data_IF_763830640459
#
_entry.id   IF_763830640459
#
_cell.length_a   1.000
_cell.length_b   1.000
_cell.length_c   1.000
_cell.angle_alpha   90.00
_cell.angle_beta   90.00
_cell.angle_gamma   90.00
#
_symmetry.space_group_name_H-M   'P 1'
#
loop_
_entity.id
_entity.type
_entity.pdbx_description
1 polymer ?
#
# COMPACT_ATOMS: atom_id res chain seq x y z
N UNK A 1 -33.09 -57.06 -42.16
CA UNK A 1 -34.28 -58.01 -41.75
C UNK A 1 -33.80 -59.50 -41.05
N UNK A 2 -34.32 -59.63 -39.80
CA UNK A 2 -34.65 -60.77 -39.24
C UNK A 2 -32.71 -61.40 -38.41
N UNK A 3 -32.65 -60.84 -36.83
CA UNK A 3 -33.41 -62.26 -36.21
C UNK A 3 -33.06 -63.90 -36.54
N UNK A 4 -32.64 -64.56 -35.67
CA UNK A 4 -31.62 -64.83 -34.28
C UNK A 4 -31.61 -66.18 -33.80
N UNK A 5 -31.29 -66.26 -32.41
CA UNK A 5 -30.70 -67.75 -32.43
C UNK A 5 -29.66 -68.63 -32.05
N UNK A 6 -28.42 -68.75 -31.33
CA UNK A 6 -28.81 -69.50 -30.41
C UNK A 6 -28.47 -71.45 -30.77
N UNK A 7 -27.48 -71.88 -30.34
CA UNK A 7 -27.40 -72.27 -28.97
C UNK A 7 -25.83 -73.32 -28.84
N UNK A 8 -24.97 -73.46 -28.19
CA UNK A 8 -24.02 -75.08 -27.48
C UNK A 8 -23.63 -76.14 -28.98
N UNK A 9 -22.71 -76.54 -28.29
CA UNK A 9 -21.15 -77.11 -27.22
C UNK A 9 -20.77 -78.23 -27.73
N UNK A 10 -19.13 -78.15 -27.80
CA UNK A 10 -18.76 -79.97 -27.73
C UNK A 10 -17.03 -79.41 -28.46
N UNK A 11 -16.27 -79.66 -28.02
CA UNK A 11 -15.70 -80.24 -26.82
C UNK A 11 -13.92 -79.98 -27.21
N UNK A 12 -13.07 -80.05 -26.06
CA UNK A 12 -11.71 -80.57 -25.65
C UNK A 12 -10.27 -79.89 -26.87
N UNK A 13 -9.62 -79.44 -26.24
CA UNK A 13 -8.50 -78.68 -24.89
C UNK A 13 -7.13 -79.05 -25.27
N UNK A 14 -6.49 -77.93 -24.68
CA UNK A 14 -5.13 -78.11 -25.04
C UNK A 14 -3.77 -77.63 -26.28
N UNK A 15 -3.50 -76.59 -26.08
CA UNK A 15 -2.68 -76.21 -27.14
C UNK A 15 -2.42 -74.46 -27.27
N UNK A 16 -0.80 -73.96 -26.60
CA UNK A 16 -0.56 -72.60 -26.36
C UNK A 16 -0.72 -72.04 -27.48
N UNK A 17 -1.36 -70.78 -27.34
CA UNK A 17 -0.81 -68.82 -27.38
C UNK A 17 -1.76 -67.98 -26.86
N UNK A 18 -0.70 -67.74 -25.90
CA UNK A 18 -0.65 -66.20 -24.84
C UNK A 18 -0.64 -65.16 -25.85
N UNK A 19 -2.24 -64.91 -25.87
CA UNK A 19 -2.96 -63.60 -26.46
C UNK A 19 -2.82 -62.60 -25.17
N UNK A 20 -2.22 -61.65 -24.79
CA UNK A 20 -2.53 -60.62 -23.83
C UNK A 20 -4.08 -59.92 -24.39
N UNK A 21 -5.42 -60.55 -23.85
CA UNK A 21 -6.23 -59.35 -23.25
C UNK A 21 -6.17 -58.92 -22.36
N UNK A 22 -6.77 -57.77 -22.83
CA UNK A 22 -6.84 -56.30 -21.63
C UNK A 22 -7.34 -56.56 -20.59
N UNK A 23 -6.67 -56.86 -19.31
CA UNK A 23 -7.74 -56.09 -18.06
C UNK A 23 -8.41 -55.06 -18.35
N UNK A 24 -9.87 -55.14 -18.53
CA UNK A 24 -10.79 -54.06 -18.08
C UNK A 24 -10.32 -54.32 -16.21
N UNK A 25 -9.78 -52.89 -15.87
CA UNK A 25 -9.71 -52.88 -15.04
C UNK A 25 -10.86 -52.15 -14.31
N UNK A 26 -12.03 -52.57 -13.95
CA UNK A 26 -13.34 -51.98 -13.18
C UNK A 26 -12.63 -50.45 -12.66
N UNK A 27 -12.67 -49.45 -13.18
CA UNK A 27 -12.72 -48.37 -11.94
C UNK A 27 -13.16 -48.88 -10.47
N UNK A 28 -12.28 -48.59 -9.64
CA UNK A 28 -12.53 -48.60 -8.06
C UNK A 28 -13.90 -47.44 -7.93
N UNK A 29 -15.27 -47.42 -7.70
CA UNK A 29 -16.25 -46.69 -7.54
C UNK A 29 -15.75 -45.31 -6.77
N UNK A 30 -15.96 -44.27 -7.54
CA UNK A 30 -15.59 -42.82 -7.42
C UNK A 30 -16.01 -42.79 -5.62
N UNK A 31 -15.13 -43.19 -4.85
CA UNK A 31 -15.24 -42.68 -3.30
C UNK A 31 -15.58 -41.14 -3.33
N UNK A 32 -17.26 -40.67 -2.92
CA UNK A 32 -17.03 -39.33 -2.96
C UNK A 32 -16.51 -38.75 -1.62
N UNK A 33 -15.32 -38.12 -2.01
CA UNK A 33 -14.78 -37.29 -1.17
C UNK A 33 -15.44 -36.61 -0.31
N UNK A 34 -15.55 -37.26 1.40
CA UNK A 34 -16.50 -36.75 2.48
C UNK A 34 -16.17 -34.98 2.42
N UNK A 35 -17.34 -34.59 2.67
CA UNK A 35 -17.77 -33.26 2.82
C UNK A 35 -16.47 -32.53 3.29
N UNK A 36 -16.08 -33.26 4.81
CA UNK A 36 -15.18 -32.63 5.18
C UNK A 36 -14.00 -32.25 4.58
N UNK A 37 -13.29 -32.94 3.52
CA UNK A 37 -12.27 -32.71 2.95
C UNK A 37 -12.57 -32.25 1.74
N UNK A 38 -13.88 -31.37 1.39
CA UNK A 38 -14.22 -30.38 0.68
C UNK A 38 -13.92 -29.17 1.42
N UNK A 39 -14.22 -28.85 2.61
CA UNK A 39 -14.08 -27.92 3.47
C UNK A 39 -12.37 -27.11 3.51
N UNK A 40 -11.36 -28.00 3.10
CA UNK A 40 -9.80 -28.28 3.64
C UNK A 40 -9.31 -27.50 2.39
N UNK A 41 -9.94 -26.83 1.34
CA UNK A 41 -9.59 -26.34 -0.21
C UNK A 41 -9.91 -25.19 -0.42
N UNK A 42 -9.87 -23.89 1.22
CA UNK A 42 -9.63 -22.77 1.39
C UNK A 42 -7.81 -22.59 0.69
N UNK A 43 -8.13 -21.84 -0.28
CA UNK A 43 -6.58 -21.24 -1.01
C UNK A 43 -6.33 -20.91 0.50
N UNK A 44 -5.01 -20.86 0.71
CA UNK A 44 -4.44 -20.08 1.95
C UNK A 44 -4.04 -18.24 1.08
N UNK A 45 -4.79 -17.69 2.63
CA UNK A 45 -5.24 -16.26 1.95
C UNK A 45 -3.87 -15.45 1.76
N UNK A 46 -3.96 -14.55 0.54
CA UNK A 46 -2.94 -13.84 0.02
C UNK A 46 -1.91 -13.60 1.00
N UNK A 47 -0.59 -13.07 0.36
CA UNK A 47 0.56 -13.21 1.14
C UNK A 47 0.99 -11.66 1.04
N UNK A 48 0.70 -11.03 2.32
CA UNK A 48 0.93 -9.63 2.13
C UNK A 48 2.83 -9.36 2.92
N UNK A 49 3.12 -8.26 1.33
CA UNK A 49 4.79 -8.55 1.63
C UNK A 49 4.91 -6.86 1.57
N UNK A 50 5.81 -6.37 3.14
CA UNK A 50 6.13 -5.33 3.08
C UNK A 50 7.79 -5.29 2.91
N UNK A 51 8.17 -4.24 1.77
CA UNK A 51 9.37 -4.22 2.13
C UNK A 51 10.17 -2.77 2.58
N UNK A 52 11.01 -3.03 3.57
CA UNK A 52 11.94 -1.98 4.04
C UNK A 52 13.19 -1.85 3.68
N UNK A 53 13.20 -0.77 3.04
CA UNK A 53 14.54 -0.79 1.28
C UNK A 53 15.65 -0.16 2.23
N UNK A 54 15.74 0.34 3.19
CA UNK A 54 17.11 0.75 3.82
C UNK A 54 17.58 0.43 5.55
N UNK A 55 18.71 -0.34 5.16
CA UNK A 55 19.12 -0.31 6.25
C UNK A 55 18.83 0.59 7.47
N UNK A 56 18.89 -0.07 9.19
CA UNK A 56 18.76 1.11 10.34
C UNK A 56 19.70 2.06 10.23
N UNK A 57 19.36 3.17 10.73
CA UNK A 57 20.33 4.37 10.84
C UNK A 57 21.64 3.71 12.18
N UNK A 58 22.68 3.80 11.61
CA UNK A 58 24.11 3.39 12.13
C UNK A 58 24.67 2.12 11.87
N UNK A 59 23.81 1.25 10.77
CA UNK A 59 24.31 0.27 10.64
C UNK A 59 25.70 -0.18 9.14
N UNK A 60 26.33 -0.78 9.29
CA UNK A 60 27.42 -0.78 8.56
C UNK A 60 27.01 -0.69 6.68
N UNK A 61 27.92 0.06 6.12
CA UNK A 61 27.97 0.43 4.79
C UNK A 61 27.15 -0.46 4.13
N UNK A 62 26.41 -0.45 3.43
CA UNK A 62 25.47 -0.95 2.64
C UNK A 62 25.02 -0.81 0.75
N UNK A 63 26.16 -0.99 -0.03
CA UNK A 63 26.01 -0.18 -1.09
C UNK A 63 24.80 -1.11 -2.47
N UNK A 64 24.40 -1.62 -2.21
CA UNK A 64 22.86 -2.26 -2.25
C UNK A 64 22.04 -1.35 -1.94
N UNK A 65 21.62 -0.38 -0.97
CA UNK A 65 20.57 0.23 -0.43
C UNK A 65 20.91 1.29 -1.92
N UNK A 66 19.43 2.01 -2.10
CA UNK A 66 19.30 3.03 -2.78
C UNK A 66 20.41 4.21 -2.51
N UNK A 67 21.29 5.08 -3.25
CA UNK A 67 22.36 5.37 -3.19
C UNK A 67 21.84 7.36 -3.22
N UNK A 68 20.79 7.27 -3.75
CA UNK A 68 19.82 8.94 -3.79
C UNK A 68 18.25 8.70 -3.91
N UNK A 69 17.51 8.92 -3.20
CA UNK A 69 16.24 9.60 -3.17
C UNK A 69 15.64 9.29 -4.87
N UNK A 70 16.18 9.51 -5.42
CA UNK A 70 15.22 8.76 -7.08
C UNK A 70 15.42 7.65 -6.99
N UNK A 71 16.62 7.05 -6.97
CA UNK A 71 16.65 5.46 -7.20
C UNK A 71 16.24 4.52 -5.69
N UNK A 72 15.75 5.71 -4.67
CA UNK A 72 15.16 4.93 -3.74
C UNK A 72 13.30 5.08 -4.28
N UNK A 73 12.87 6.29 -4.97
CA UNK A 73 11.49 6.15 -5.26
C UNK A 73 11.65 5.20 -6.76
N UNK A 74 12.30 4.66 -7.35
CA UNK A 74 12.58 3.67 -8.42
C UNK A 74 12.39 2.44 -8.10
N UNK A 75 12.73 1.67 -7.13
CA UNK A 75 13.11 0.87 -6.69
C UNK A 75 11.82 0.58 -5.54
N UNK A 76 10.98 1.19 -5.03
CA UNK A 76 9.68 1.55 -4.13
C UNK A 76 8.82 1.09 -5.13
N UNK A 77 9.08 2.08 -6.62
CA UNK A 77 8.03 1.58 -7.91
C UNK A 77 8.25 0.06 -8.43
N UNK A 78 9.43 -0.42 -8.47
CA UNK A 78 9.98 -2.09 -8.75
C UNK A 78 9.18 -2.69 -7.68
N UNK A 79 9.56 -2.41 -6.65
CA UNK A 79 8.83 -3.64 -5.20
C UNK A 79 7.65 -3.57 -5.41
N UNK A 80 6.55 -2.79 -6.18
CA UNK A 80 5.55 -2.92 -6.67
C UNK A 80 4.64 -3.47 -7.34
N UNK A 81 5.64 -3.23 -8.27
CA UNK A 81 5.45 -4.20 -9.62
C UNK A 81 5.34 -5.41 -9.46
N UNK A 82 6.85 -5.96 -8.33
CA UNK A 82 6.29 -7.44 -8.56
C UNK A 82 5.68 -7.82 -7.52
N UNK A 83 5.10 -7.00 -6.37
CA UNK A 83 4.38 -7.60 -5.70
C UNK A 83 4.21 -6.60 -4.12
N UNK A 84 4.98 -6.35 -4.21
CA UNK A 84 4.90 -5.12 -2.46
C UNK A 84 3.41 -4.59 -2.69
N UNK A 85 3.20 -5.09 -1.30
CA UNK A 85 1.62 -4.66 -1.12
C UNK A 85 2.15 -3.14 0.14
N UNK A 86 2.91 -3.17 1.19
CA UNK A 86 3.40 -2.16 1.72
C UNK A 86 5.13 -1.81 1.83
N UNK A 87 5.27 -0.34 1.97
CA UNK A 87 6.44 -0.28 2.43
C UNK A 87 6.97 0.48 3.01
N UNK A 88 7.79 0.38 4.03
CA UNK A 88 8.29 1.01 5.06
C UNK A 88 9.32 1.82 4.75
N UNK A 89 8.89 3.35 4.81
CA UNK A 89 9.25 4.82 3.96
C UNK A 89 9.82 5.15 5.34
N UNK A 90 11.59 5.41 5.02
CA UNK A 90 12.41 5.77 6.00
C UNK A 90 12.53 7.50 5.35
N UNK A 91 13.09 8.55 6.55
CA UNK A 91 13.18 9.97 5.45
C UNK A 91 14.45 9.61 5.10
N UNK A 92 15.10 9.40 3.57
CA UNK A 92 16.08 9.30 2.97
C UNK A 92 16.74 11.04 3.24
N UNK A 93 17.67 11.39 3.33
CA UNK A 93 18.98 12.80 2.97
C UNK A 93 18.74 12.78 1.40
N UNK A 94 18.53 14.12 0.88
CA UNK A 94 18.64 14.52 -0.08
C UNK A 94 20.65 14.33 -0.45
N UNK A 95 21.23 14.54 0.19
CA UNK A 95 22.38 14.48 -0.04
C UNK A 95 22.78 12.69 0.37
N UNK A 96 22.00 12.07 0.81
CA UNK A 96 22.49 10.76 1.02
C UNK A 96 23.40 10.01 -0.15
N UNK A 97 24.34 9.19 -0.25
CA UNK A 97 25.27 8.82 -1.07
C UNK A 97 25.49 7.36 -0.84
N UNK A 98 25.91 6.49 -1.84
CA UNK A 98 25.93 5.25 -2.46
C UNK A 98 26.74 4.52 -0.70
N UNK A 99 26.29 3.57 -0.34
CA UNK A 99 26.57 2.33 0.56
C UNK A 99 26.52 2.94 1.88
N UNK A 100 26.03 4.28 2.06
CA UNK A 100 25.89 4.65 4.06
C UNK A 100 24.50 5.98 3.82
N UNK A 101 23.32 5.21 3.61
CA UNK A 101 22.23 5.90 3.52
C UNK A 101 22.21 7.13 4.82
N UNK A 102 21.72 8.25 4.74
CA UNK A 102 21.63 9.72 5.35
C UNK A 102 19.57 9.79 5.42
N UNK A 103 19.59 9.94 6.65
CA UNK A 103 18.15 10.52 7.25
C UNK A 103 17.96 11.96 7.45
N UNK A 104 17.39 12.65 6.91
CA UNK A 104 16.58 13.75 7.17
C UNK A 104 15.49 13.70 7.81
N UNK A 105 15.21 14.02 8.77
CA UNK A 105 13.81 13.89 9.76
C UNK A 105 13.15 15.42 9.82
N UNK A 106 13.31 16.50 9.24
CA UNK A 106 12.88 17.31 9.03
C UNK A 106 11.50 17.23 8.38
N UNK A 107 10.03 18.08 8.34
CA UNK A 107 8.79 17.68 7.88
C UNK A 107 9.08 17.93 6.51
N UNK A 108 9.67 18.52 6.23
CA UNK A 108 9.96 18.85 4.99
C UNK A 108 10.76 18.17 4.16
N UNK A 109 11.48 16.69 4.64
CA UNK A 109 11.37 15.58 3.61
C UNK A 109 10.75 14.64 3.98
N UNK A 110 9.84 14.68 5.17
CA UNK A 110 9.30 13.49 5.30
C UNK A 110 7.92 13.88 3.98
N UNK A 111 7.32 14.93 3.73
CA UNK A 111 6.16 15.79 2.98
C UNK A 111 6.78 15.03 1.04
N UNK A 112 8.54 15.55 1.22
CA UNK A 112 9.45 15.48 -0.10
C UNK A 112 8.99 13.98 -0.71
N UNK A 113 9.50 12.83 0.15
CA UNK A 113 9.57 11.33 0.44
C UNK A 113 7.86 10.80 0.06
N UNK A 114 7.08 11.00 0.91
CA UNK A 114 6.01 10.19 1.17
C UNK A 114 5.46 11.12 -0.63
N UNK A 115 5.11 12.24 -0.87
CA UNK A 115 4.88 12.91 -2.55
C UNK A 115 5.62 12.17 -3.34
N UNK A 116 6.83 11.90 -3.47
CA UNK A 116 7.28 11.09 -3.98
C UNK A 116 6.90 9.61 -4.67
N UNK A 117 6.37 8.79 -3.14
CA UNK A 117 6.40 7.27 -3.02
C UNK A 117 4.81 7.45 -3.46
N UNK A 118 3.84 8.24 -3.24
CA UNK A 118 2.60 8.53 -3.84
C UNK A 118 2.87 8.43 -5.57
N UNK A 119 3.32 9.70 -6.19
CA UNK A 119 4.12 9.17 -7.51
C UNK A 119 4.46 8.12 -8.02
N UNK A 120 5.32 7.31 -7.10
CA UNK A 120 5.89 5.99 -7.71
C UNK A 120 5.09 5.07 -7.75
N UNK A 121 4.08 4.97 -6.66
CA UNK A 121 3.36 3.95 -6.17
C UNK A 121 1.62 4.42 -5.80
N UNK A 122 1.10 4.84 -6.17
CA UNK A 122 -0.20 5.38 -6.07
C UNK A 122 -1.28 4.86 -4.91
N UNK A 123 -1.46 3.68 -4.64
CA UNK A 123 -1.92 2.90 -4.24
C UNK A 123 -1.18 1.68 -2.88
N UNK A 124 0.18 2.17 -2.76
CA UNK A 124 0.72 1.60 -1.33
C UNK A 124 0.41 1.78 -0.57
N UNK A 125 0.73 0.67 0.63
CA UNK A 125 0.62 0.98 2.12
C UNK A 125 1.97 1.58 2.50
N UNK A 126 1.96 2.66 3.03
CA UNK A 126 2.75 3.62 3.34
C UNK A 126 3.09 3.16 4.47
N UNK A 127 3.83 2.49 5.15
CA UNK A 127 4.53 2.49 6.81
C UNK A 127 5.51 3.47 7.05
N UNK A 128 5.19 4.66 7.77
CA UNK A 128 5.96 5.71 7.71
C UNK A 128 6.79 5.28 8.93
N UNK A 129 8.02 5.67 8.98
CA UNK A 129 9.30 5.16 10.09
C UNK A 129 8.97 6.74 10.61
N UNK A 130 8.86 6.90 11.69
CA UNK A 130 8.63 7.94 12.60
C UNK A 130 9.58 7.96 13.72
N UNK A 131 10.62 7.36 13.55
CA UNK A 131 11.94 7.23 14.71
C UNK A 131 12.73 8.43 14.74
N UNK A 132 12.84 9.14 15.99
CA UNK A 132 13.38 10.42 15.56
C UNK A 132 12.84 11.23 15.08
N UNK A 133 11.57 11.49 14.63
CA UNK A 133 11.19 12.46 14.10
C UNK A 133 10.90 13.88 15.13
N UNK A 134 10.76 14.62 14.52
CA UNK A 134 10.27 16.05 15.55
C UNK A 134 8.91 16.35 15.22
N UNK A 135 8.62 16.54 16.52
CA UNK A 135 6.62 16.94 16.86
C UNK A 135 6.00 17.22 15.34
N UNK A 136 6.29 18.15 14.96
CA UNK A 136 5.89 19.15 13.81
C UNK A 136 5.74 17.84 12.26
N UNK A 137 6.46 17.22 12.18
CA UNK A 137 6.34 16.18 11.26
C UNK A 137 5.70 14.77 11.90
N UNK A 138 5.99 14.57 12.79
CA UNK A 138 5.23 13.55 14.01
C UNK A 138 3.58 13.85 13.64
N UNK A 139 3.37 15.08 14.33
CA UNK A 139 1.85 15.71 14.28
C UNK A 139 1.26 15.65 12.89
N UNK A 140 1.87 15.89 12.18
CA UNK A 140 1.46 16.00 10.16
C UNK A 140 1.24 14.23 9.99
N UNK A 141 2.12 13.63 10.15
CA UNK A 141 2.30 12.34 9.44
C UNK A 141 1.13 11.79 10.26
N UNK A 142 0.43 12.28 11.83
CA UNK A 142 -0.94 11.66 12.55
C UNK A 142 -2.05 11.83 11.65
N UNK A 143 -1.92 13.23 11.43
CA UNK A 143 -2.91 13.85 10.57
C UNK A 143 -3.10 13.32 9.02
N UNK A 144 -2.04 12.77 8.72
CA UNK A 144 -2.04 12.62 7.32
C UNK A 144 -2.72 11.17 6.83
N UNK A 145 -4.36 10.85 6.87
CA UNK A 145 -4.86 9.91 6.42
C UNK A 145 -4.59 8.45 5.33
N UNK A 146 -4.12 9.32 4.40
CA UNK A 146 -2.94 8.51 3.67
C UNK A 146 -1.34 7.62 3.73
N UNK A 147 -0.54 7.98 5.23
CA UNK A 147 0.33 7.07 6.13
C UNK A 147 -0.32 6.47 6.97
N UNK A 148 0.17 5.18 6.88
CA UNK A 148 -0.01 4.57 7.84
C UNK A 148 0.96 4.34 9.30
N UNK A 149 0.79 4.74 10.24
CA UNK A 149 1.59 4.73 11.40
C UNK A 149 1.41 2.79 12.27
N UNK A 150 2.35 2.15 11.75
CA UNK A 150 1.62 0.87 12.35
C UNK A 150 2.44 0.56 13.78
N UNK A 151 1.17 -0.08 14.36
CA UNK A 151 1.74 -0.06 16.15
C UNK A 151 2.35 -1.30 15.74
N UNK A 152 3.05 -1.25 17.26
CA UNK A 152 3.87 -2.36 17.08
C UNK A 152 2.97 -3.95 17.92
N UNK A 153 2.09 -3.44 18.46
CA UNK A 153 0.91 -4.71 19.27
C UNK A 153 -0.30 -5.01 18.00
N UNK A 154 -0.09 -3.93 16.80
CA UNK A 154 -1.29 -4.18 15.94
C UNK A 154 -1.40 -4.55 14.31
N UNK A 155 -1.03 -4.00 13.60
CA UNK A 155 -1.09 -4.04 11.76
C UNK A 155 0.60 -4.78 11.72
N UNK A 156 1.37 -4.11 12.33
CA UNK A 156 2.83 -4.07 12.79
C UNK A 156 2.97 -5.62 12.61
N UNK A 157 2.51 -6.19 13.83
CA UNK A 157 2.71 -7.49 14.83
C UNK A 157 1.91 -7.93 13.32
N UNK A 158 1.43 -8.33 12.47
CA UNK A 158 0.92 -8.95 11.65
C UNK A 158 1.91 -9.40 10.46
N UNK A 159 2.98 -8.18 10.19
CA UNK A 159 4.18 -8.39 9.24
C UNK A 159 5.04 -8.90 9.95
N UNK A 160 5.56 -10.41 9.67
CA UNK A 160 6.88 -10.98 10.64
C UNK A 160 7.89 -10.78 9.72
N UNK A 161 8.88 -9.90 10.77
CA UNK A 161 10.34 -9.77 9.59
C UNK A 161 11.08 -11.10 9.43
N UNK A 162 11.17 -10.99 8.01
CA UNK A 162 12.63 -12.28 7.89
C UNK A 162 13.83 -11.74 7.68
N UNK A 163 14.35 -11.65 8.93
CA UNK A 163 15.53 -10.70 8.60
C UNK A 163 17.05 -11.39 9.57
N UNK A 164 18.06 -11.27 9.68
CA UNK A 164 19.18 -11.58 9.99
C UNK A 164 20.20 -12.56 9.23
N UNK A 165 20.47 -13.81 9.82
CA UNK A 165 21.98 -14.40 9.29
C UNK A 165 20.88 -15.55 8.28
N UNK A 166 19.55 -16.08 8.41
CA UNK A 166 18.87 -17.22 7.75
C UNK A 166 17.35 -16.92 7.37
N UNK A 167 17.41 -15.46 6.66
CA UNK A 167 15.73 -14.80 5.88
C UNK A 167 15.37 -15.77 5.02
N UNK A 168 15.99 -16.49 4.35
CA UNK A 168 15.23 -17.96 3.25
C UNK A 168 14.46 -18.62 3.94
N UNK A 169 15.21 -19.36 5.33
CA UNK A 169 14.36 -19.80 6.04
C UNK A 169 12.90 -19.41 6.93
N UNK A 170 13.54 -18.04 7.25
CA UNK A 170 12.75 -17.39 7.77
C UNK A 170 11.67 -17.02 6.98
N UNK A 171 11.65 -16.61 5.99
CA UNK A 171 10.80 -16.13 4.88
C UNK A 171 9.67 -17.43 4.36
N UNK A 172 10.07 -18.91 4.42
CA UNK A 172 9.42 -20.13 4.80
C UNK A 172 8.88 -20.51 5.10
N UNK A 173 9.09 -20.06 6.87
CA UNK A 173 8.45 -20.40 7.76
C UNK A 173 7.73 -19.59 7.68
N UNK A 174 7.81 -18.63 7.47
CA UNK A 174 6.52 -17.69 7.85
C UNK A 174 5.24 -17.64 6.67
N UNK A 175 5.54 -17.96 5.47
CA UNK A 175 4.95 -18.64 4.46
C UNK A 175 4.13 -19.38 4.66
N UNK A 176 4.81 -20.72 5.09
CA UNK A 176 3.94 -22.14 5.62
C UNK A 176 3.17 -21.90 6.71
N UNK A 177 3.54 -21.28 7.41
CA UNK A 177 2.44 -20.93 8.88
C UNK A 177 1.15 -19.72 8.83
N UNK A 178 1.22 -19.43 7.37
CA UNK A 178 0.52 -18.94 7.11
C UNK A 178 0.36 -16.67 7.19
N UNK A 179 1.77 -16.61 8.23
CA UNK A 179 1.92 -15.21 8.47
C UNK A 179 1.93 -14.56 7.31
N UNK A 180 2.58 -13.25 7.50
CA UNK A 180 2.67 -11.84 6.17
C UNK A 180 3.82 -11.71 6.68
N UNK A 181 5.11 -11.03 5.70
CA UNK A 181 6.19 -10.55 5.40
C UNK A 181 6.46 -9.31 5.22
N UNK A 182 7.77 -9.20 6.46
CA UNK A 182 8.80 -7.77 6.09
C UNK A 182 9.48 -8.55 6.07
N UNK A 183 10.01 -7.56 4.66
CA UNK A 183 11.43 -8.36 3.99
C UNK A 183 12.26 -6.79 3.49
N UNK A 184 13.86 -7.02 3.36
CA UNK A 184 14.37 -6.13 2.51
C UNK A 184 15.61 -5.67 3.38
N UNK A 185 16.37 -4.77 2.56
CA UNK A 185 17.52 -4.41 3.49
C UNK A 185 17.88 -3.99 4.97
N UNK A 186 16.84 -3.35 5.34
CA UNK A 186 16.37 -3.31 7.00
C UNK A 186 16.23 -4.57 7.94
N UNK A 187 16.19 -5.42 7.28
CA UNK A 187 15.88 -6.75 7.84
C UNK A 187 17.11 -7.95 7.81
N UNK A 188 17.63 -7.95 6.92
CA UNK A 188 18.91 -8.64 6.45
C UNK A 188 19.57 -8.38 5.26
N UNK A 189 20.84 -8.83 5.37
CA UNK A 189 21.97 -8.54 4.55
C UNK A 189 22.76 -9.98 4.25
N UNK A 190 21.96 -11.28 5.03
CA UNK A 190 22.32 -12.69 4.40
C UNK A 190 21.89 -13.03 3.59
N UNK A 191 22.73 -13.87 2.62
CA UNK A 191 21.71 -14.85 1.54
C UNK A 191 22.95 -15.61 1.76
N UNK A 192 22.03 -16.82 1.74
CA UNK A 192 23.16 -18.67 1.26
C UNK A 192 24.52 -18.32 0.32
N UNK A 193 23.54 -17.93 -1.10
CA UNK A 193 24.53 -18.01 -2.08
C UNK A 193 24.75 -16.70 -2.72
N UNK A 194 24.74 -15.57 -2.21
CA UNK A 194 24.79 -14.33 -2.87
C UNK A 194 25.33 -13.35 -2.08
N UNK A 195 26.69 -13.14 -2.73
CA UNK A 195 27.50 -12.45 -1.78
C UNK A 195 26.40 -10.94 -1.03
N UNK A 196 25.87 -10.07 -1.80
CA UNK A 196 25.56 -9.01 -1.96
C UNK A 196 23.82 -9.15 -2.46
N UNK A 197 23.38 -9.14 -1.48
CA UNK A 197 21.71 -9.20 -2.00
C UNK A 197 21.03 -7.88 -1.90
N UNK A 198 20.15 -7.61 -2.90
CA UNK A 198 19.84 -6.44 -3.09
C UNK A 198 17.74 -6.21 -2.43
N UNK A 199 17.26 -5.34 -2.50
CA UNK A 199 15.57 -5.71 -1.85
C UNK A 199 14.76 -6.33 -2.67
N UNK A 200 14.86 -6.29 -3.78
CA UNK A 200 14.33 -6.76 -5.07
C UNK A 200 14.60 -8.84 -4.88
N UNK A 201 15.61 -8.97 -4.59
CA UNK A 201 16.13 -10.37 -5.11
C UNK A 201 15.04 -10.60 -3.45
N UNK A 202 15.31 -10.15 -2.51
CA UNK A 202 14.47 -10.64 -0.83
C UNK A 202 12.94 -10.81 -1.82
N UNK A 203 12.31 -9.88 -2.35
CA UNK A 203 11.11 -9.60 -3.08
C UNK A 203 10.78 -11.20 -3.56
N UNK A 204 11.27 -10.77 -4.89
CA UNK A 204 11.32 -12.18 -5.96
C UNK A 204 11.24 -13.55 -5.03
N UNK A 205 12.47 -13.72 -4.79
CA UNK A 205 12.50 -14.73 -3.66
C UNK A 205 10.95 -15.22 -2.92
N UNK A 206 10.37 -14.55 -2.32
CA UNK A 206 9.42 -13.91 -1.05
C UNK A 206 8.44 -14.45 -2.35
N UNK A 207 8.20 -13.86 -3.70
CA UNK A 207 6.76 -14.24 -4.42
C UNK A 207 6.96 -15.57 -4.92
N UNK A 208 8.15 -16.06 -5.20
CA UNK A 208 8.52 -17.37 -5.44
C UNK A 208 8.02 -18.71 -4.81
N UNK A 209 8.28 -18.46 -3.34
CA UNK A 209 8.21 -18.87 -2.25
C UNK A 209 6.47 -19.02 -2.26
N UNK A 210 6.16 -18.25 -2.27
CA UNK A 210 4.58 -18.24 -2.13
C UNK A 210 3.80 -18.50 -2.96
N UNK A 211 4.12 -18.25 -3.72
CA UNK A 211 3.32 -18.54 -5.74
C UNK A 211 3.58 -20.55 -5.69
N UNK A 212 5.03 -21.50 -5.21
CA UNK A 212 5.36 -22.18 -5.04
C UNK A 212 4.44 -23.24 -3.44
N UNK A 213 4.45 -22.40 -2.99
CA UNK A 213 3.41 -22.72 -1.64
C UNK A 213 1.48 -22.38 -1.93
N UNK A 214 1.40 -22.02 -2.99
CA UNK A 214 0.15 -22.09 -3.30
C UNK A 214 -0.61 -20.97 -2.60
N UNK A 215 0.21 -19.65 -2.05
CA UNK A 215 -1.06 -18.68 -1.64
C UNK A 215 -0.01 -17.33 -3.04
N UNK A 216 -1.33 -16.79 -3.31
CA UNK A 216 -1.12 -15.53 -4.29
C UNK A 216 -0.44 -14.28 -3.40
N UNK A 217 0.26 -13.05 -4.27
CA UNK A 217 0.38 -12.18 -3.03
C UNK A 217 -0.32 -10.80 -3.29
N UNK A 218 -0.61 -10.49 -1.85
CA UNK A 218 -1.82 -9.58 -1.66
C UNK A 218 -1.60 -7.88 -2.52
N UNK A 219 -2.83 -7.51 -3.15
CA UNK A 219 -2.69 -5.92 -4.00
C UNK A 219 -2.58 -5.74 -2.25
N UNK A 220 -2.20 -4.05 -2.45
CA UNK A 220 -2.16 -3.04 -1.66
C UNK A 220 -3.79 -3.11 -1.17
N UNK A 221 -4.66 -3.30 -1.38
CA UNK A 221 -6.05 -2.84 -1.46
C UNK A 221 -6.35 -3.81 -0.50
N UNK A 222 -6.00 -5.34 -0.72
CA UNK A 222 -6.28 -6.50 -0.17
C UNK A 222 -5.81 -6.87 1.02
N UNK A 223 -4.08 -5.96 1.32
CA UNK A 223 -3.13 -5.88 2.22
C UNK A 223 -4.28 -4.72 3.15
N UNK A 224 -4.64 -3.80 2.84
CA UNK A 224 -5.42 -2.85 3.63
C UNK A 224 -6.57 -3.62 4.60
N UNK A 225 -7.32 -4.29 4.24
CA UNK A 225 -8.76 -5.14 4.28
C UNK A 225 -7.81 -6.46 5.22
N UNK A 226 -6.51 -7.08 5.41
CA UNK A 226 -6.18 -7.75 5.79
C UNK A 226 -5.61 -7.49 7.04
N UNK A 227 -4.54 -6.57 7.33
CA UNK A 227 -4.08 -5.42 7.99
C UNK A 227 -5.04 -4.57 8.89
N UNK A 228 -6.35 -4.76 8.70
CA UNK A 228 -7.17 -3.95 9.34
C UNK A 228 -7.20 -2.12 9.32
N UNK A 229 -7.06 -2.13 7.89
CA UNK A 229 -6.56 -0.60 8.18
C UNK A 229 -7.57 0.02 6.74
N UNK A 230 -7.84 1.32 6.74
CA UNK A 230 -8.95 2.20 6.15
C UNK A 230 -8.84 1.79 4.59
N UNK A 231 -9.78 1.67 3.98
CA UNK A 231 -9.82 1.70 2.23
C UNK A 231 -9.09 3.08 1.90
N UNK A 232 -8.72 2.75 0.66
CA UNK A 232 -8.01 4.12 0.45
C UNK A 232 -9.08 5.23 -0.51
N UNK A 233 -8.85 6.83 -0.13
CA UNK A 233 -10.33 7.47 -0.21
C UNK A 233 -9.54 8.31 -1.45
N UNK A 234 -10.51 9.17 -2.77
CA UNK A 234 -9.90 9.42 -3.63
C UNK A 234 -9.11 10.99 -3.21
N UNK A 235 -9.39 11.08 -2.14
CA UNK A 235 -9.45 12.61 -1.73
C UNK A 235 -8.57 12.53 -0.08
N UNK A 236 -7.79 13.17 0.40
CA UNK A 236 -7.39 13.30 1.36
C UNK A 236 -7.10 14.93 1.91
N UNK A 237 -7.51 15.59 2.64
CA UNK A 237 -7.06 17.42 3.52
C UNK A 237 -6.85 16.52 4.69
N UNK A 238 -5.33 17.00 4.34
CA UNK A 238 -3.86 17.01 5.42
C UNK A 238 -3.55 18.33 6.47
N UNK A 239 -4.17 18.24 7.19
CA UNK A 239 -3.85 19.71 8.31
C UNK A 239 -2.65 19.16 8.99
N UNK A 240 -1.46 20.49 9.03
CA UNK A 240 -0.16 20.08 9.46
C UNK A 240 -0.31 19.71 10.64
N UNK A 241 -1.04 20.14 11.72
CA UNK A 241 -1.79 19.88 12.78
C UNK A 241 -3.65 20.16 12.85
N UNK A 242 -3.75 19.16 14.15
CA UNK A 242 -5.52 19.57 14.54
C UNK A 242 -5.42 20.76 15.54
N UNK A 243 -4.64 20.85 15.81
CA UNK A 243 -4.70 22.24 16.98
C UNK A 243 -3.76 23.39 16.28
N UNK A 244 -4.18 24.39 16.29
CA UNK A 244 -3.18 25.68 16.25
C UNK A 244 -3.12 26.85 16.79
N UNK A 245 -2.13 27.37 17.57
CA UNK A 245 -2.50 29.10 17.78
C UNK A 245 -2.70 29.92 17.15
N UNK A 246 -3.41 31.21 17.36
CA UNK A 246 -3.31 32.15 16.35
C UNK A 246 -1.87 32.98 16.57
N UNK A 247 -1.51 33.20 15.30
CA UNK A 247 0.03 33.36 15.11
C UNK A 247 1.02 32.40 14.77
N UNK A 248 0.74 31.49 15.07
CA UNK A 248 1.46 30.10 14.75
C UNK A 248 1.14 29.46 13.33
N UNK A 249 2.19 28.94 12.24
CA UNK A 249 2.14 28.29 11.02
C UNK A 249 1.17 27.48 11.27
N UNK A 250 0.38 27.22 9.74
CA UNK A 250 -0.78 26.14 9.72
C UNK A 250 -0.54 25.75 7.79
N UNK A 251 -0.32 24.66 8.12
CA UNK A 251 -0.35 24.46 6.89
C UNK A 251 -1.24 23.07 6.19
N UNK A 252 -1.65 23.06 4.94
CA UNK A 252 -2.75 22.41 4.42
C UNK A 252 -2.35 21.42 3.62
N UNK A 253 -1.93 20.45 3.33
CA UNK A 253 -2.07 19.17 2.00
C UNK A 253 -2.89 19.03 1.59
N UNK A 254 -3.25 18.90 0.02
CA UNK A 254 -4.25 18.20 -0.53
C UNK A 254 -3.95 16.84 -1.01
N UNK A 255 -4.09 15.57 -0.85
CA UNK A 255 -3.68 14.60 -2.02
C UNK A 255 -4.93 13.77 -2.10
N UNK A 256 -4.77 13.75 -3.80
CA UNK A 256 -5.77 13.29 -4.51
C UNK A 256 -5.07 11.90 -5.12
N UNK A 257 -5.95 10.75 -5.52
CA UNK A 257 -5.85 10.30 -5.99
C UNK A 257 -5.99 10.34 -7.39
N UNK A 258 -5.24 9.26 -8.58
CA UNK A 258 -6.12 9.54 -10.32
C UNK A 258 -7.36 9.38 -10.38
N UNK A 259 -7.60 10.38 -11.21
CA UNK A 259 -8.92 10.59 -11.81
C UNK A 259 -9.04 10.83 -13.23
N UNK A 260 -10.08 10.31 -13.99
CA UNK A 260 -9.74 10.12 -14.92
C UNK A 260 -10.51 11.26 -16.21
N UNK A 261 -11.50 11.73 -15.51
CA UNK A 261 -12.35 12.88 -15.29
C UNK A 261 -11.97 14.00 -15.05
N UNK A 262 -12.38 15.01 -16.04
CA UNK A 262 -12.15 16.44 -15.95
C UNK A 262 -12.36 16.91 -14.13
N UNK A 263 -11.78 18.01 -13.53
CA UNK A 263 -11.95 18.68 -12.47
C UNK A 263 -11.99 19.82 -12.00
N UNK A 264 -13.00 20.12 -11.15
CA UNK A 264 -12.65 21.67 -10.82
C UNK A 264 -12.63 21.17 -8.86
N UNK A 265 -11.36 21.50 -8.33
CA UNK A 265 -11.07 21.31 -6.95
C UNK A 265 -11.25 22.49 -5.75
N UNK A 266 -12.00 22.29 -5.18
CA UNK A 266 -12.35 23.25 -3.69
C UNK A 266 -11.67 23.17 -2.25
N UNK A 267 -11.00 24.01 -1.98
CA UNK A 267 -11.01 23.94 -0.39
C UNK A 267 -11.61 24.49 0.29
N UNK A 268 -12.40 24.83 1.11
CA UNK A 268 -13.44 25.51 1.93
C UNK A 268 -12.93 25.32 3.39
N UNK A 269 -12.85 26.42 4.38
CA UNK A 269 -12.55 26.55 5.72
C UNK A 269 -14.39 26.72 5.96
N UNK A 270 -14.55 26.43 7.44
CA UNK A 270 -15.84 26.98 7.39
C UNK A 270 -15.58 27.32 8.86
N UNK A 271 -15.63 28.27 9.04
CA UNK A 271 -15.47 29.26 10.55
C UNK A 271 -16.44 28.60 11.31
N UNK A 272 -16.13 28.67 12.79
CA UNK A 272 -17.24 28.02 14.03
C UNK A 272 -18.95 28.90 13.78
N UNK A 273 -18.40 30.50 13.09
CA UNK A 273 -20.01 31.00 12.53
C UNK A 273 -20.48 30.53 11.51
N UNK A 274 -20.06 29.89 10.54
CA UNK A 274 -20.88 29.26 9.56
C UNK A 274 -19.88 30.04 7.77
N UNK A 275 -18.81 31.29 8.28
CA UNK A 275 -18.84 31.98 7.24
C UNK A 275 -17.49 30.51 6.94
N UNK A 276 -17.61 31.26 5.42
CA UNK A 276 -17.05 30.06 4.24
C UNK A 276 -15.76 31.22 3.76
N UNK A 277 -14.56 30.35 3.32
CA UNK A 277 -13.44 30.99 3.16
C UNK A 277 -12.95 30.01 2.27
N UNK A 278 -12.46 30.57 1.23
CA UNK A 278 -11.85 29.19 0.07
C UNK A 278 -10.48 29.45 0.21
N UNK A 279 -9.53 28.47 -0.14
CA UNK A 279 -8.25 28.77 -0.50
C UNK A 279 -8.38 28.87 -2.62
N UNK A 280 -8.46 30.08 -2.71
CA UNK A 280 -8.22 30.47 -4.11
C UNK A 280 -6.86 30.02 -4.68
N UNK A 281 -6.74 29.84 -6.05
CA UNK A 281 -5.34 29.84 -6.85
C UNK A 281 -4.25 30.53 -6.16
N UNK A 282 -3.29 30.04 -6.68
CA UNK A 282 -1.73 31.00 -5.33
C UNK A 282 -2.02 30.59 -3.78
N UNK A 283 -2.81 30.06 -3.36
CA UNK A 283 -2.67 29.95 -2.08
C UNK A 283 -3.60 30.80 -1.13
N UNK A 284 -4.19 31.74 -1.63
CA UNK A 284 -4.75 33.08 -0.99
C UNK A 284 -5.71 32.81 -0.60
N UNK A 285 -6.72 33.12 0.50
CA UNK A 285 -7.73 32.97 1.31
C UNK A 285 -8.99 34.29 0.73
N UNK A 286 -9.89 33.55 0.16
CA UNK A 286 -11.04 34.63 0.08
C UNK A 286 -12.07 34.07 0.63
N UNK A 287 -13.16 35.13 0.74
CA UNK A 287 -14.40 34.67 1.20
C UNK A 287 -15.38 34.24 -0.09
N UNK A 288 -15.88 33.63 0.48
CA UNK A 288 -16.88 32.60 -0.53
C UNK A 288 -16.12 30.96 -1.27
N UNK A 289 -16.51 30.96 -2.00
CA UNK A 289 -16.18 29.64 -2.99
C UNK A 289 -15.56 29.97 -3.98
N UNK A 290 -14.20 29.66 -4.24
CA UNK A 290 -13.16 29.63 -5.23
C UNK A 290 -12.32 28.23 -5.37
N UNK A 291 -12.67 27.72 -6.87
CA UNK A 291 -11.62 26.70 -6.85
C UNK A 291 -10.05 26.95 -6.68
N UNK A 292 -9.46 26.24 -6.29
CA UNK A 292 -8.10 26.38 -6.50
C UNK A 292 -7.21 25.95 -7.61
N UNK A 293 -7.84 24.79 -7.92
CA UNK A 293 -7.47 23.83 -9.09
C UNK A 293 -8.68 23.67 -10.68
N UNK A 294 -8.51 23.46 -11.38
CA UNK A 294 -8.93 23.12 -12.70
C UNK A 294 -8.35 22.31 -13.25
N UNK A 295 -8.43 20.86 -13.44
CA UNK A 295 -8.03 19.92 -14.56
C UNK A 295 -9.07 19.43 -15.70
N UNK A 296 -8.88 19.90 -16.80
CA UNK A 296 -9.93 19.98 -17.70
C UNK A 296 -9.49 18.15 -18.40
N UNK A 297 -8.00 17.34 -18.24
CA UNK A 297 -7.66 16.34 -18.15
C UNK A 297 -7.96 15.49 -17.25
N UNK A 298 -7.94 15.71 -16.07
CA UNK A 298 -8.14 14.70 -14.83
C UNK A 298 -6.97 14.79 -14.16
N UNK A 299 -6.82 14.33 -13.32
CA UNK A 299 -5.81 13.95 -12.23
C UNK A 299 -5.04 12.78 -13.07
N UNK A 300 -4.42 12.78 -13.38
CA UNK A 300 -3.25 11.73 -13.99
C UNK A 300 -2.79 10.96 -13.20
N UNK A 301 -1.72 11.56 -12.32
CA UNK A 301 -0.70 11.49 -11.66
C UNK A 301 -1.52 11.52 -9.72
N UNK A 302 -0.92 11.04 -8.75
CA UNK A 302 -1.36 11.45 -7.70
C UNK A 302 -1.13 13.15 -8.06
N UNK A 303 -1.56 13.91 -7.09
CA UNK A 303 -2.42 15.32 -6.73
C UNK A 303 -1.83 15.37 -5.49
N UNK A 304 -0.22 15.68 -5.07
CA UNK A 304 0.53 15.83 -3.66
C UNK A 304 1.10 17.53 -3.31
N UNK A 305 -0.10 18.29 -2.76
CA UNK A 305 0.50 19.57 -2.76
C UNK A 305 0.57 20.19 -1.48
N UNK A 306 1.00 21.17 -0.56
CA UNK A 306 0.32 22.04 -0.09
C UNK A 306 -0.43 23.45 -0.72
N UNK A 307 -1.65 23.77 -0.21
CA UNK A 307 -2.45 24.23 -0.99
C UNK A 307 -2.38 25.36 0.32
N UNK A 308 -1.86 25.68 1.21
CA UNK A 308 -2.20 26.41 2.40
C UNK A 308 -0.48 26.07 2.87
N UNK A 309 0.11 27.61 3.27
CA UNK A 309 1.07 27.09 4.59
C UNK A 309 1.47 29.03 4.77
N UNK A 310 0.82 29.00 6.04
CA UNK A 310 0.95 30.62 6.53
C UNK A 310 0.97 30.58 8.10
N UNK A 311 1.18 32.00 8.55
CA UNK A 311 0.48 32.05 9.81
C UNK A 311 -0.89 32.23 10.35
N UNK A 312 -1.64 31.90 10.90
CA UNK A 312 -3.21 31.92 11.28
C UNK A 312 -3.18 33.67 11.79
N UNK A 313 -3.59 34.37 11.25
CA UNK A 313 -3.97 35.87 11.58
C UNK A 313 -3.96 35.93 13.34
N UNK A 314 -3.40 36.76 13.50
CA UNK A 314 -3.99 36.98 15.02
C UNK A 314 -5.21 37.11 15.09
N UNK A 315 -6.14 37.71 14.59
CA UNK A 315 -7.52 38.17 14.66
C UNK A 315 -8.72 36.85 14.17
N UNK A 316 -8.06 36.08 13.47
CA UNK A 316 -8.63 34.63 13.19
C UNK A 316 -9.46 34.03 14.69
N UNK A 317 -10.24 34.23 14.37
CA UNK A 317 -11.31 33.37 15.59
C UNK A 317 -11.26 32.38 16.44
N UNK A 318 -11.18 32.37 17.52
CA UNK A 318 -10.86 31.17 18.23
C UNK A 318 -11.78 29.99 17.81
N UNK A 319 -11.60 28.52 17.87
CA UNK A 319 -12.69 27.36 17.95
C UNK A 319 -12.76 26.55 16.75
N UNK A 320 -13.50 25.92 16.60
CA UNK A 320 -13.35 24.81 15.28
C UNK A 320 -13.97 25.21 14.02
N UNK A 321 -12.87 24.85 13.04
CA UNK A 321 -13.04 25.22 11.66
C UNK A 321 -13.00 23.98 11.33
N UNK A 322 -14.13 24.02 10.11
CA UNK A 322 -14.07 22.86 9.38
C UNK A 322 -13.59 22.92 8.29
N UNK A 323 -12.56 21.82 7.68
CA UNK A 323 -11.89 22.17 6.35
C UNK A 323 -13.08 20.63 5.11
N UNK A 324 -13.11 21.49 4.18
CA UNK A 324 -13.97 20.85 3.26
C UNK A 324 -12.92 20.33 1.99
N UNK A 325 -12.38 19.73 0.92
CA UNK A 325 -11.88 19.83 0.52
C UNK A 325 -12.77 18.98 -0.33
N UNK A 326 -12.72 19.03 -2.10
CA UNK A 326 -13.46 18.58 -2.87
C UNK A 326 -13.30 18.10 -4.00
N UNK A 327 -13.46 17.17 -4.67
CA UNK A 327 -13.34 17.70 -6.28
C UNK A 327 -14.76 17.47 -6.94
N UNK A 328 -14.92 18.08 -7.49
CA UNK A 328 -16.54 18.47 -8.19
C UNK A 328 -16.15 18.23 -10.22
N UNK A 329 -17.07 17.62 -11.15
CA UNK A 329 -17.23 17.88 -12.45
C UNK A 329 -17.20 20.00 -12.67
N UNK A 330 -16.11 20.04 -13.93
CA UNK A 330 -16.21 21.64 -14.41
C UNK A 330 -17.21 22.26 -14.41
N UNK A 331 -18.83 21.51 -14.56
CA UNK A 331 -19.55 22.03 -15.03
C UNK A 331 -20.95 21.93 -13.46
N UNK A 332 -20.31 21.26 -13.00
CA UNK A 332 -21.05 21.10 -11.51
C UNK A 332 -20.63 22.57 -10.48
N UNK A 333 -22.25 23.31 -9.83
CA UNK A 333 -21.98 23.43 -8.70
C UNK A 333 -20.41 23.36 -7.64
N UNK A 334 -20.47 24.13 -7.08
CA UNK A 334 -19.43 23.33 -6.01
C UNK A 334 -20.23 23.21 -4.65
N UNK A 335 -20.74 21.79 -4.97
CA UNK A 335 -21.70 21.37 -3.76
C UNK A 335 -21.19 19.86 -3.33
N UNK A 336 -21.23 19.56 -2.02
CA UNK A 336 -21.08 18.30 -1.69
C UNK A 336 -21.99 17.06 -2.81
N UNK A 337 -23.22 17.28 -2.85
CA UNK A 337 -24.06 16.59 -3.63
C UNK A 337 -23.71 15.85 -4.79
N UNK A 338 -22.78 16.66 -5.78
CA UNK A 338 -21.89 16.63 -7.03
C UNK A 338 -20.54 16.52 -6.94
N UNK A 339 -20.30 16.38 -5.76
CA UNK A 339 -18.67 15.94 -5.48
C UNK A 339 -18.22 14.46 -5.79
N UNK A 340 -17.39 13.91 -6.62
CA UNK A 340 -16.84 12.96 -7.12
C UNK A 340 -15.83 12.32 -5.92
N UNK A 341 -15.29 13.48 -5.29
CA UNK A 341 -14.59 13.32 -4.26
C UNK A 341 -14.44 13.53 -3.19
N UNK A 342 -14.32 13.78 -1.37
CA UNK A 342 -14.34 14.77 -0.83
C UNK A 342 -13.91 14.58 0.48
N UNK A 343 -13.11 14.96 0.82
CA UNK A 343 -12.31 14.91 2.07
C UNK A 343 -13.08 16.03 3.15
N UNK A 344 -13.07 15.89 4.64
CA UNK A 344 -13.80 16.94 6.00
C UNK A 344 -12.55 16.37 6.80
N UNK A 345 -11.98 17.93 7.20
CA UNK A 345 -11.06 17.64 8.58
C UNK A 345 -11.73 18.44 9.81
N UNK A 346 -11.01 18.68 10.47
CA UNK A 346 -11.37 19.76 11.76
C UNK A 346 -10.30 19.98 12.40
N UNK A 347 -9.97 21.32 12.40
CA UNK A 347 -9.06 21.97 12.93
C UNK A 347 -9.75 22.57 14.07
N UNK A 348 -9.05 23.14 14.89
CA UNK A 348 -8.91 23.78 16.26
C UNK A 348 -8.23 25.11 16.25
N UNK A 349 -8.58 25.92 16.32
CA UNK A 349 -7.58 27.33 16.32
C UNK A 349 -7.84 27.83 17.94
N UNK A 350 -6.88 27.43 18.10
CA UNK A 350 -6.88 28.77 19.95
C UNK A 350 -6.57 30.00 20.44
#
# INVERSE_FOLDING_TARGET
>A
MKRAVAVLLAAAVFGGCMRYAPEVRTRPPKTAIPASARESRRLPPPLVIEVALVPEPGSPPCPEAPAAPTDYLEEVRDCVRIGAAAVRVQPLASDSGAGRPRYDRSLANYRRIVAGVLLAAPDVVIDLDLEGAPPDAAGWARCNGRIEILDEGGARARLLPAGGEAPLEKMRKIIAGGGHLRIGLRESRGWPYRRRPGNLDYLRRAVSMARAMGRPVATPAEAREMLGLKPLTRLYAVPGARTVKAGERFSLDVIAQPLREAVKGYVVFVAPDGKRYSLAKGGRVARGVAPFISDPKGIRIPFCRTVFDASIHPATRPGDYTVVAALVPPDSAARLSTALAVAIEKVTVE
#
